data_IF_472895947331
#
_entry.id   IF_472895947331
#
_cell.length_a   1.000
_cell.length_b   1.000
_cell.length_c   1.000
_cell.angle_alpha   90.00
_cell.angle_beta   90.00
_cell.angle_gamma   90.00
#
_symmetry.space_group_name_H-M   'P 1'
#
loop_
_entity.id
_entity.type
_entity.pdbx_description
1 polymer ?
#
# COMPACT_ATOMS: atom_id res chain seq x y z
N UNK A 1 -80.85 38.73 66.01
CA UNK A 1 -80.17 37.76 66.58
C UNK A 1 -80.68 36.28 65.66
N UNK A 2 -79.29 35.89 65.10
CA UNK A 2 -79.06 35.13 64.29
C UNK A 2 -77.04 35.25 64.28
N UNK A 3 -76.26 33.83 64.68
CA UNK A 3 -74.86 34.53 64.83
C UNK A 3 -74.14 33.44 63.50
N UNK A 4 -73.82 33.97 62.73
CA UNK A 4 -72.71 33.60 61.69
C UNK A 4 -71.49 33.05 61.98
N UNK A 5 -71.14 31.73 61.53
CA UNK A 5 -69.97 31.32 61.69
C UNK A 5 -69.23 31.26 60.43
N UNK A 6 -68.05 31.72 60.76
CA UNK A 6 -67.05 31.82 59.76
C UNK A 6 -66.39 30.07 59.46
N UNK A 7 -66.04 30.06 58.39
CA UNK A 7 -65.14 28.68 57.91
C UNK A 7 -63.61 29.23 57.61
N UNK A 8 -62.75 28.88 57.99
CA UNK A 8 -61.72 29.04 57.76
C UNK A 8 -61.45 28.05 56.88
N UNK A 9 -60.76 28.16 55.24
CA UNK A 9 -60.37 27.89 54.59
C UNK A 9 -58.68 27.03 54.68
N UNK A 10 -58.31 26.33 55.30
CA UNK A 10 -56.88 25.76 55.18
C UNK A 10 -56.51 25.83 54.01
N UNK A 11 -55.48 26.19 53.64
CA UNK A 11 -54.80 26.39 51.81
C UNK A 11 -53.80 25.16 51.95
N UNK A 12 -53.82 24.28 51.56
CA UNK A 12 -52.71 22.90 51.35
C UNK A 12 -51.68 23.61 50.35
N UNK A 13 -50.15 23.78 50.73
CA UNK A 13 -49.02 23.84 50.24
C UNK A 13 -48.86 22.71 49.95
N UNK A 14 -48.95 22.42 48.46
CA UNK A 14 -48.09 21.20 47.66
C UNK A 14 -46.75 21.56 47.80
N UNK A 15 -45.46 20.57 47.87
CA UNK A 15 -44.36 21.17 48.09
C UNK A 15 -43.89 20.65 46.17
N UNK A 16 -43.31 21.94 45.84
CA UNK A 16 -42.67 21.44 44.31
C UNK A 16 -41.77 20.27 44.27
N UNK A 17 -41.11 19.27 43.09
CA UNK A 17 -39.88 18.58 43.78
C UNK A 17 -38.88 19.72 42.70
N UNK A 18 -37.50 19.55 43.76
CA UNK A 18 -36.58 20.30 43.69
C UNK A 18 -35.52 20.14 42.66
N UNK A 19 -35.73 21.38 41.51
CA UNK A 19 -35.14 21.08 40.00
C UNK A 19 -33.67 20.97 40.25
N UNK A 20 -33.33 20.80 41.28
CA UNK A 20 -31.46 20.14 41.00
C UNK A 20 -31.24 18.47 40.37
N UNK A 21 -32.56 17.93 40.43
CA UNK A 21 -32.25 16.59 39.92
C UNK A 21 -32.27 15.99 38.46
N UNK A 22 -32.76 17.03 38.12
CA UNK A 22 -32.88 17.03 36.51
C UNK A 22 -31.85 17.65 35.83
N UNK A 23 -30.90 18.35 35.95
CA UNK A 23 -30.25 19.13 35.07
C UNK A 23 -28.80 18.47 35.78
N UNK A 24 -28.44 17.21 36.42
CA UNK A 24 -27.64 16.38 36.80
C UNK A 24 -27.77 14.56 35.58
N UNK A 25 -29.06 14.50 35.51
CA UNK A 25 -28.90 13.77 34.02
C UNK A 25 -29.19 14.06 33.21
N UNK A 26 -29.55 15.29 32.78
CA UNK A 26 -29.63 16.44 31.31
C UNK A 26 -27.28 16.28 30.78
N UNK A 27 -26.96 16.90 31.42
CA UNK A 27 -25.37 16.65 31.96
C UNK A 27 -24.62 15.28 31.42
N UNK A 28 -25.36 14.06 32.25
CA UNK A 28 -24.72 12.91 31.79
C UNK A 28 -24.87 12.12 30.58
N UNK A 29 -25.90 12.94 29.87
CA UNK A 29 -26.39 12.11 28.65
C UNK A 29 -25.79 12.75 27.72
N UNK A 30 -25.34 14.09 27.97
CA UNK A 30 -24.35 15.11 26.76
C UNK A 30 -22.62 14.99 26.93
N UNK A 31 -22.35 14.06 28.04
CA UNK A 31 -21.01 13.63 28.32
C UNK A 31 -20.86 11.98 27.68
N UNK A 32 -21.89 10.96 27.74
CA UNK A 32 -22.44 10.05 26.52
C UNK A 32 -21.51 9.83 25.81
N UNK A 33 -22.53 11.40 24.58
CA UNK A 33 -22.45 11.37 23.25
C UNK A 33 -20.94 11.73 22.65
N UNK A 34 -20.22 11.89 23.47
CA UNK A 34 -18.73 12.97 23.07
C UNK A 34 -17.40 12.10 22.90
N UNK A 35 -17.80 10.71 22.76
CA UNK A 35 -16.45 9.60 22.84
C UNK A 35 -16.54 8.76 21.52
N UNK A 36 -17.39 8.87 20.40
CA UNK A 36 -16.95 8.63 19.07
C UNK A 36 -15.28 9.14 18.58
N UNK A 37 -14.76 8.56 19.06
CA UNK A 37 -13.44 9.03 18.01
C UNK A 37 -13.54 9.58 17.32
N UNK A 38 -12.83 10.65 16.91
CA UNK A 38 -13.11 11.10 15.70
C UNK A 38 -12.15 9.83 14.13
N UNK A 39 -12.58 9.78 13.46
CA UNK A 39 -12.31 8.38 12.56
C UNK A 39 -11.03 8.85 11.55
N UNK A 40 -10.17 8.44 11.27
CA UNK A 40 -8.99 8.34 11.23
C UNK A 40 -8.79 7.44 9.74
N UNK A 41 -7.36 7.86 9.64
CA UNK A 41 -6.49 6.81 8.22
C UNK A 41 -6.56 5.63 8.70
N UNK A 42 -6.44 5.19 9.92
CA UNK A 42 -5.90 4.22 10.62
C UNK A 42 -7.40 3.12 10.56
N UNK A 43 -8.97 3.67 10.98
CA UNK A 43 -10.05 2.89 10.74
C UNK A 43 -10.33 2.80 9.01
N UNK A 44 -9.92 3.67 8.29
CA UNK A 44 -10.25 3.30 6.98
C UNK A 44 -9.08 2.07 6.19
N UNK A 45 -7.66 1.98 7.04
CA UNK A 45 -6.77 0.82 6.56
C UNK A 45 -6.93 -0.06 7.77
N UNK A 46 -7.63 -0.74 8.37
CA UNK A 46 -8.33 -1.36 9.46
C UNK A 46 -8.52 -2.91 8.69
N UNK A 47 -7.25 -3.67 8.40
CA UNK A 47 -6.55 -5.07 8.15
C UNK A 47 -7.99 -5.96 8.44
N UNK A 48 -8.87 -5.65 9.31
CA UNK A 48 -9.94 -7.07 9.79
C UNK A 48 -10.94 -6.16 9.57
N UNK A 49 -11.83 -5.40 8.96
CA UNK A 49 -12.93 -4.61 8.47
C UNK A 49 -13.07 -4.51 6.71
N UNK A 50 -13.81 -5.05 5.86
CA UNK A 50 -14.32 -4.68 4.82
C UNK A 50 -15.03 -3.55 4.95
N UNK A 51 -14.51 -2.58 4.06
CA UNK A 51 -14.97 -0.87 3.88
C UNK A 51 -16.11 -1.15 3.30
N UNK A 52 -16.99 0.17 3.20
CA UNK A 52 -17.80 0.44 2.13
C UNK A 52 -17.44 1.67 1.44
N UNK A 53 -17.06 1.64 0.44
CA UNK A 53 -16.56 3.49 -0.14
C UNK A 53 -17.45 3.55 -1.46
N UNK A 54 -17.88 4.56 -1.65
CA UNK A 54 -19.09 5.71 -2.10
C UNK A 54 -18.28 6.38 -3.29
N UNK A 55 -18.08 6.30 -4.62
CA UNK A 55 -17.38 7.80 -5.47
C UNK A 55 -19.15 7.71 -6.13
N UNK A 56 -19.31 9.02 -6.47
CA UNK A 56 -20.24 9.94 -7.33
C UNK A 56 -19.44 10.50 -8.57
N UNK A 57 -19.82 10.06 -9.38
CA UNK A 57 -19.16 10.35 -10.53
C UNK A 57 -20.27 10.97 -11.72
N UNK A 58 -20.22 12.01 -12.32
CA UNK A 58 -20.80 12.43 -13.45
C UNK A 58 -21.21 10.91 -14.42
N UNK A 59 -22.39 10.81 -14.72
CA UNK A 59 -22.99 9.92 -15.71
C UNK A 59 -21.69 10.06 -16.98
N UNK A 60 -22.25 10.80 -17.45
CA UNK A 60 -20.87 11.30 -18.74
C UNK A 60 -19.57 10.89 -18.72
N UNK A 61 -18.83 11.74 -17.44
CA UNK A 61 -17.61 11.28 -17.20
C UNK A 61 -16.87 9.60 -16.52
N UNK A 62 -18.22 9.17 -16.16
CA UNK A 62 -17.58 7.57 -15.66
C UNK A 62 -17.90 6.73 -17.18
N UNK A 63 -18.80 7.21 -18.14
CA UNK A 63 -18.90 6.85 -19.47
C UNK A 63 -16.96 7.34 -20.23
N UNK A 64 -16.80 8.46 -20.69
CA UNK A 64 -15.64 8.68 -20.36
C UNK A 64 -14.40 7.80 -20.23
N UNK A 65 -14.40 7.48 -19.23
CA UNK A 65 -13.58 6.77 -18.34
C UNK A 65 -13.46 5.53 -18.41
N UNK A 66 -14.62 4.56 -19.15
CA UNK A 66 -14.85 3.57 -19.43
C UNK A 66 -14.34 3.25 -20.99
N UNK A 67 -14.76 4.42 -22.17
CA UNK A 67 -14.27 4.71 -23.03
C UNK A 67 -12.64 4.81 -23.22
N UNK A 68 -12.18 5.34 -22.78
CA UNK A 68 -11.13 5.86 -22.09
C UNK A 68 -9.56 5.13 -21.65
N UNK A 69 -10.06 4.23 -20.58
CA UNK A 69 -9.35 3.26 -19.77
C UNK A 69 -7.95 3.20 -19.81
N UNK A 70 -7.49 3.48 -20.65
CA UNK A 70 -5.91 3.82 -20.88
C UNK A 70 -5.51 5.03 -20.96
N UNK A 71 -6.11 6.22 -20.39
CA UNK A 71 -5.71 7.29 -20.35
C UNK A 71 -5.45 7.83 -18.77
N UNK A 72 -4.79 8.85 -18.53
CA UNK A 72 -4.51 9.49 -17.52
C UNK A 72 -5.84 10.61 -16.95
N UNK A 73 -6.37 11.01 -17.69
CA UNK A 73 -7.43 11.83 -17.09
C UNK A 73 -8.30 12.10 -16.16
N UNK A 74 -8.37 12.77 -15.45
CA UNK A 74 -8.88 13.05 -14.37
C UNK A 74 -10.14 13.64 -14.82
N UNK A 75 -11.22 13.41 -13.81
CA UNK A 75 -12.87 13.70 -13.64
C UNK A 75 -12.92 14.31 -12.46
N UNK A 76 -14.27 14.85 -12.37
CA UNK A 76 -14.41 15.61 -10.75
C UNK A 76 -15.58 14.15 -10.30
N UNK A 77 -15.31 13.84 -8.71
CA UNK A 77 -16.28 13.29 -8.04
C UNK A 77 -16.42 13.58 -6.35
N UNK A 78 -17.69 12.67 -6.19
CA UNK A 78 -17.03 12.85 -4.64
C UNK A 78 -17.39 11.80 -3.96
N UNK A 79 -16.21 11.52 -2.89
CA UNK A 79 -15.76 10.37 -2.05
C UNK A 79 -16.83 10.53 -0.64
N UNK A 80 -17.55 9.11 -0.31
CA UNK A 80 -18.06 9.02 0.52
C UNK A 80 -17.39 7.79 1.53
N UNK A 81 -17.34 7.89 2.26
CA UNK A 81 -16.74 6.73 3.12
C UNK A 81 -17.32 6.95 4.76
N UNK A 82 -18.42 6.56 5.70
CA UNK A 82 -18.74 6.04 7.23
C UNK A 82 -19.47 8.04 7.11
N UNK A 83 -20.35 8.33 6.41
CA UNK A 83 -20.55 9.26 6.38
C UNK A 83 -19.81 10.62 6.31
N UNK A 84 -18.71 10.68 6.12
CA UNK A 84 -18.02 11.98 6.03
C UNK A 84 -17.55 11.76 4.23
N UNK A 85 -17.93 13.11 3.64
CA UNK A 85 -18.24 12.97 2.94
C UNK A 85 -16.93 14.03 2.27
N UNK A 86 -16.12 14.16 1.26
CA UNK A 86 -15.52 14.78 0.47
C UNK A 86 -15.66 15.13 -0.82
N UNK A 87 -16.16 16.46 -1.22
CA UNK A 87 -17.00 16.71 -2.52
C UNK A 87 -14.86 17.37 -3.48
N UNK A 88 -15.90 17.30 -4.82
CA UNK A 88 -14.86 18.18 -5.45
C UNK A 88 -13.45 17.14 -5.95
N UNK A 89 -13.48 15.76 -5.05
CA UNK A 89 -12.21 15.05 -5.39
C UNK A 89 -11.95 14.54 -7.02
N UNK A 90 -10.72 14.31 -7.43
CA UNK A 90 -10.06 14.25 -8.74
C UNK A 90 -10.16 12.42 -8.48
N UNK A 91 -10.70 11.90 -9.68
CA UNK A 91 -10.97 10.16 -9.94
C UNK A 91 -10.20 10.37 -11.46
N UNK A 92 -9.19 8.77 -11.71
CA UNK A 92 -8.46 8.68 -12.77
C UNK A 92 -8.30 7.32 -12.74
N UNK A 93 -8.39 6.76 -13.99
CA UNK A 93 -8.16 5.42 -14.33
C UNK A 93 -6.58 5.20 -13.51
N UNK A 94 -6.31 4.28 -13.17
CA UNK A 94 -4.83 3.85 -12.70
C UNK A 94 -4.43 2.29 -13.33
N UNK A 95 -2.97 1.98 -13.05
CA UNK A 95 -2.87 0.73 -13.59
C UNK A 95 -2.06 0.80 -14.41
N UNK A 96 -1.26 -0.21 -15.38
CA UNK A 96 -0.79 -0.59 -16.76
C UNK A 96 -1.67 -1.48 -17.30
N UNK A 97 -1.03 -2.95 -17.26
CA UNK A 97 -1.68 -4.06 -17.25
C UNK A 97 -3.22 -4.62 -16.83
N UNK A 98 -3.48 -3.93 -15.73
CA UNK A 98 -4.51 -4.25 -14.98
C UNK A 98 -6.02 -3.45 -15.76
N UNK A 99 -5.51 -2.22 -16.48
CA UNK A 99 -6.63 -1.40 -16.87
C UNK A 99 -7.07 -2.10 -17.72
N UNK A 100 -8.68 -2.02 -17.21
CA UNK A 100 -10.05 -2.44 -18.14
C UNK A 100 -11.22 -1.53 -17.67
N UNK A 101 -11.99 -1.63 -19.22
CA UNK A 101 -13.35 -0.63 -18.99
C UNK A 101 -14.47 -0.97 -18.02
N UNK A 102 -14.31 -2.89 -17.33
CA UNK A 102 -14.89 -3.15 -16.63
C UNK A 102 -15.28 -3.04 -15.44
N UNK A 103 -14.39 -3.44 -14.79
CA UNK A 103 -13.81 -3.03 -13.06
C UNK A 103 -12.29 -2.02 -13.15
N UNK A 104 -13.02 -1.13 -13.11
CA UNK A 104 -12.04 0.17 -13.77
C UNK A 104 -11.04 0.15 -12.32
N UNK A 105 -9.62 0.32 -12.22
CA UNK A 105 -8.55 0.39 -10.91
C UNK A 105 -8.05 1.73 -11.37
N UNK A 106 -8.47 2.43 -10.01
CA UNK A 106 -8.60 4.01 -9.33
C UNK A 106 -7.62 4.65 -8.94
N UNK A 107 -7.26 5.89 -9.14
CA UNK A 107 -6.91 7.15 -8.13
C UNK A 107 -8.03 8.31 -7.96
N UNK A 108 -7.67 8.29 -6.53
CA UNK A 108 -8.63 9.19 -6.34
C UNK A 108 -7.46 10.68 -5.64
N UNK A 109 -7.42 11.53 -6.28
CA UNK A 109 -6.54 12.99 -5.85
C UNK A 109 -7.72 13.75 -4.98
N UNK A 110 -7.19 13.97 -3.99
CA UNK A 110 -8.13 14.95 -2.95
C UNK A 110 -7.75 16.44 -3.56
N UNK A 111 -6.42 16.93 -3.60
CA UNK A 111 -6.38 17.93 -3.50
C UNK A 111 -6.10 18.28 -5.32
N UNK A 112 -6.43 17.93 -6.06
CA UNK A 112 -6.33 18.03 -7.41
C UNK A 112 -6.78 19.27 -7.89
N UNK A 113 -8.21 19.28 -7.25
CA UNK A 113 -9.06 20.58 -8.06
C UNK A 113 -8.98 21.27 -6.69
N UNK A 114 -9.12 20.87 -5.49
CA UNK A 114 -9.43 22.01 -4.52
C UNK A 114 -7.34 22.07 -3.37
N UNK A 115 -7.19 22.95 -3.97
CA UNK A 115 -5.50 22.88 -2.71
C UNK A 115 -5.64 23.14 -1.41
N UNK A 116 -4.71 22.02 -1.05
CA UNK A 116 -4.79 21.79 0.63
C UNK A 116 -5.70 20.57 0.67
N UNK A 117 -6.69 20.18 0.08
CA UNK A 117 -7.99 19.07 0.27
C UNK A 117 -7.41 18.19 1.20
N UNK A 118 -7.60 17.36 2.17
CA UNK A 118 -7.55 16.39 2.32
C UNK A 118 -8.83 15.27 3.14
N UNK A 119 -8.07 13.55 2.65
CA UNK A 119 -9.56 12.73 3.67
C UNK A 119 -9.00 11.68 4.27
N UNK A 120 -9.01 12.36 5.65
CA UNK A 120 -8.32 11.90 6.81
C UNK A 120 -6.89 11.97 7.27
N UNK A 121 -6.47 13.07 6.46
CA UNK A 121 -4.98 13.43 6.51
C UNK A 121 -4.22 13.46 4.86
N UNK A 122 -5.10 11.81 4.26
CA UNK A 122 -4.18 11.78 2.86
C UNK A 122 -4.54 12.96 1.89
N UNK A 123 -3.67 12.97 0.83
CA UNK A 123 -4.12 13.83 -0.08
C UNK A 123 -4.80 12.90 -1.66
N UNK A 124 -4.54 11.31 -1.66
CA UNK A 124 -4.83 10.40 -2.27
C UNK A 124 -5.29 9.27 -1.74
N UNK A 125 -5.85 8.35 -2.55
CA UNK A 125 -6.18 7.04 -2.31
C UNK A 125 -6.38 6.38 -3.70
N UNK A 126 -5.50 5.09 -3.59
CA UNK A 126 -6.03 3.98 -4.36
C UNK A 126 -6.80 2.84 -4.21
N UNK A 127 -7.49 2.73 -5.47
CA UNK A 127 -8.58 1.55 -5.20
C UNK A 127 -7.89 0.78 -6.46
N UNK A 128 -7.21 -0.64 -6.23
CA UNK A 128 -7.09 -1.55 -7.26
C UNK A 128 -7.81 -2.51 -7.32
N UNK A 129 -8.50 -2.88 -8.15
CA UNK A 129 -9.55 -3.31 -9.31
C UNK A 129 -9.06 -4.97 -8.74
N UNK A 130 -7.79 -5.26 -8.13
CA UNK A 130 -7.56 -6.80 -8.22
C UNK A 130 -7.81 -7.70 -9.51
N UNK A 131 -7.51 -7.20 -10.50
CA UNK A 131 -7.90 -7.60 -11.72
C UNK A 131 -7.10 -9.08 -12.18
N UNK A 132 -5.48 -9.06 -11.90
CA UNK A 132 -4.96 -10.28 -12.28
C UNK A 132 -4.74 -11.04 -11.10
N UNK A 133 -5.09 -10.72 -9.94
CA UNK A 133 -5.03 -12.03 -8.63
C UNK A 133 -6.26 -12.79 -8.31
N UNK A 134 -6.62 -13.99 -8.89
CA UNK A 134 -7.80 -14.77 -8.70
C UNK A 134 -8.02 -15.17 -7.04
N UNK A 135 -7.05 -14.47 -6.23
CA UNK A 135 -6.63 -14.78 -4.81
C UNK A 135 -7.20 -13.65 -4.14
N UNK A 136 -7.48 -12.50 -5.10
CA UNK A 136 -7.56 -10.80 -4.75
C UNK A 136 -6.65 -10.41 -3.09
N UNK A 137 -5.31 -11.33 -2.85
CA UNK A 137 -4.81 -10.75 -1.16
C UNK A 137 -3.65 -10.94 -1.76
N UNK A 138 -2.78 -11.53 -2.65
CA UNK A 138 -1.55 -11.70 -2.82
C UNK A 138 -0.58 -9.87 -2.56
N UNK A 139 -1.00 -8.82 -3.04
CA UNK A 139 -0.48 -7.64 -2.94
C UNK A 139 -0.29 -7.22 -1.57
N UNK A 140 -1.63 -7.39 -0.96
CA UNK A 140 -2.40 -6.84 0.86
C UNK A 140 -1.16 -7.60 1.15
N UNK A 141 -0.88 -8.93 1.26
CA UNK A 141 -0.42 -10.18 2.37
C UNK A 141 1.11 -9.76 2.30
N UNK A 142 1.35 -9.45 1.12
CA UNK A 142 2.98 -9.66 0.67
C UNK A 142 2.93 -8.11 1.48
N UNK A 143 2.38 -6.89 1.36
CA UNK A 143 2.71 -6.00 1.89
C UNK A 143 3.03 -5.32 3.24
N UNK A 144 2.19 -6.58 3.56
CA UNK A 144 2.10 -7.39 5.25
C UNK A 144 3.18 -7.48 6.03
N UNK A 145 3.09 -8.62 5.07
CA UNK A 145 4.62 -9.37 4.83
C UNK A 145 6.13 -8.06 4.98
N UNK A 146 5.95 -7.34 4.19
CA UNK A 146 6.72 -6.26 4.24
C UNK A 146 7.25 -5.67 5.17
N UNK A 147 6.03 -5.27 5.98
CA UNK A 147 5.96 -4.23 6.91
C UNK A 147 6.37 -5.23 8.28
N UNK A 148 6.20 -6.18 8.29
CA UNK A 148 6.34 -7.19 9.35
C UNK A 148 8.24 -7.48 10.03
N UNK A 149 8.81 -7.62 8.07
CA UNK A 149 9.83 -6.97 8.34
C UNK A 149 10.61 -5.91 8.52
N UNK A 150 10.10 -4.87 8.75
CA UNK A 150 10.55 -3.40 8.81
C UNK A 150 10.99 -2.74 7.83
N UNK A 151 10.22 -2.67 6.50
CA UNK A 151 10.12 -2.42 5.29
C UNK A 151 8.96 -1.28 5.09
N UNK A 152 9.63 -0.11 4.48
CA UNK A 152 8.08 0.71 4.47
C UNK A 152 7.60 0.33 3.53
N UNK A 153 6.26 -0.07 3.98
CA UNK A 153 4.88 -0.76 2.75
C UNK A 153 3.43 -0.08 2.97
N UNK A 154 2.91 0.43 1.69
CA UNK A 154 1.64 0.96 2.24
C UNK A 154 1.01 0.30 2.85
N UNK A 155 -0.19 0.92 3.46
CA UNK A 155 -1.18 0.21 4.18
C UNK A 155 -2.41 -0.23 3.24
N UNK A 156 -2.86 -1.44 3.38
CA UNK A 156 -3.71 -1.83 2.95
C UNK A 156 -5.03 -2.09 3.72
N UNK A 157 -6.24 -2.15 3.14
CA UNK A 157 -7.22 -2.79 3.70
C UNK A 157 -8.26 -3.19 2.48
N UNK A 158 -9.46 -3.82 2.70
CA UNK A 158 -10.52 -3.84 1.23
C UNK A 158 -11.68 -3.29 1.46
N UNK A 159 -12.12 -2.91 0.36
CA UNK A 159 -13.99 -2.00 0.33
C UNK A 159 -14.38 -2.90 -0.51
N UNK A 160 -16.16 -2.69 -0.41
CA UNK A 160 -17.03 -2.91 -1.67
C UNK A 160 -16.79 -1.29 -2.43
N UNK A 161 -16.61 -1.51 -3.12
CA UNK A 161 -16.50 -0.19 -3.80
C UNK A 161 -18.20 0.31 -4.84
N UNK A 162 -18.72 1.10 -4.40
CA UNK A 162 -19.63 1.67 -4.95
C UNK A 162 -19.62 2.95 -6.02
N UNK A 163 -20.41 2.92 -7.35
CA UNK A 163 -20.13 4.03 -8.13
C UNK A 163 -21.52 3.88 -8.40
N UNK A 164 -21.98 5.85 -8.00
CA UNK A 164 -23.37 6.13 -8.59
C UNK A 164 -24.57 5.19 -7.52
N UNK A 165 -23.86 4.48 -6.65
CA UNK A 165 -24.87 3.45 -5.77
C UNK A 165 -24.80 1.98 -6.36
N UNK A 166 -23.99 1.80 -7.28
CA UNK A 166 -24.35 0.53 -8.00
C UNK A 166 -22.72 -0.07 -7.76
N UNK A 167 -23.10 -1.51 -7.05
CA UNK A 167 -21.80 -2.07 -6.59
C UNK A 167 -20.43 -2.51 -7.47
N UNK A 168 -19.38 -2.16 -7.44
CA UNK A 168 -18.51 -2.26 -8.59
C UNK A 168 -17.59 -3.37 -8.15
N UNK A 169 -17.66 -4.47 -6.97
CA UNK A 169 -17.12 -5.40 -6.21
C UNK A 169 -16.22 -4.83 -5.18
N UNK A 170 -15.17 -5.80 -5.36
CA UNK A 170 -13.82 -6.13 -3.67
C UNK A 170 -12.76 -5.51 -4.52
N UNK A 171 -12.40 -4.19 -3.75
CA UNK A 171 -11.48 -3.84 -3.99
C UNK A 171 -10.33 -3.71 -3.09
N UNK A 172 -8.79 -3.34 -3.41
CA UNK A 172 -7.93 -3.23 -2.51
C UNK A 172 -8.13 -1.83 -2.20
N UNK A 173 -8.07 -1.15 -1.08
CA UNK A 173 -7.93 0.33 -0.46
C UNK A 173 -6.35 0.29 -0.51
N UNK A 174 -5.48 1.02 -1.19
CA UNK A 174 -3.83 1.22 -0.64
C UNK A 174 -3.95 2.44 -0.19
N UNK A 175 -3.15 2.64 0.72
CA UNK A 175 -2.49 3.80 0.90
C UNK A 175 -1.19 3.99 -0.59
N UNK A 176 -1.82 5.52 -0.89
CA UNK A 176 -0.26 6.18 -2.07
C UNK A 176 0.55 6.36 -1.68
N UNK A 177 1.95 6.05 -2.00
CA UNK A 177 3.08 6.67 -1.89
C UNK A 177 3.28 8.01 -2.42
N UNK A 178 3.06 8.76 -1.56
CA UNK A 178 3.30 10.35 -1.34
C UNK A 178 4.79 10.63 -0.22
N UNK A 179 4.75 12.35 -0.61
CA UNK A 179 5.10 12.43 1.00
C UNK A 179 4.32 12.47 2.44
N UNK A 180 3.25 12.41 2.65
CA UNK A 180 2.28 12.03 3.61
C UNK A 180 2.87 10.61 4.12
N UNK A 181 2.88 9.36 2.78
CA UNK A 181 3.52 8.01 3.21
C UNK A 181 4.93 8.04 3.66
N UNK A 182 5.85 9.12 3.28
CA UNK A 182 6.97 8.78 3.58
C UNK A 182 6.76 9.74 4.98
N UNK A 183 6.56 10.77 4.75
CA UNK A 183 6.56 11.33 6.62
C UNK A 183 6.30 10.19 7.51
N UNK A 184 5.06 9.70 7.62
CA UNK A 184 4.55 8.26 8.76
C UNK A 184 5.68 7.57 8.43
N UNK A 185 6.01 6.70 7.19
CA UNK A 185 7.26 5.38 7.09
C UNK A 185 8.03 5.06 7.73
N UNK A 186 9.45 6.81 7.34
CA UNK A 186 10.48 6.87 7.14
C UNK A 186 11.19 8.01 7.80
N UNK A 187 10.05 9.07 8.50
CA UNK A 187 9.80 9.90 9.08
C UNK A 187 10.89 11.51 8.77
N UNK A 188 10.69 11.09 7.09
CA UNK A 188 11.06 12.38 6.63
C UNK A 188 10.72 12.17 4.84
N UNK A 189 9.69 13.44 5.49
CA UNK A 189 8.44 14.17 4.49
C UNK A 189 9.08 14.70 3.03
N UNK A 190 10.30 15.42 3.61
CA UNK A 190 11.17 16.23 2.78
C UNK A 190 12.04 16.18 2.09
N UNK A 191 11.95 14.48 1.41
CA UNK A 191 13.01 14.34 0.56
C UNK A 191 13.07 13.95 -0.77
N UNK A 192 13.15 13.37 -1.59
CA UNK A 192 12.86 13.54 -3.21
C UNK A 192 12.36 12.05 -3.55
N UNK A 193 11.19 11.89 -3.67
CA UNK A 193 10.36 11.04 -4.11
C UNK A 193 10.19 10.48 -5.52
N UNK A 194 10.62 9.56 -5.98
CA UNK A 194 10.05 9.28 -7.79
C UNK A 194 9.70 7.92 -7.67
N UNK A 195 8.61 8.08 -8.18
CA UNK A 195 7.91 6.53 -9.04
C UNK A 195 8.80 5.60 -10.04
N UNK A 196 8.98 4.38 -9.75
CA UNK A 196 9.95 4.15 -10.90
C UNK A 196 8.44 3.44 -11.89
N UNK A 197 9.16 4.11 -13.32
CA UNK A 197 8.23 3.79 -14.56
C UNK A 197 8.38 2.61 -15.72
N UNK A 198 7.87 1.64 -15.51
CA UNK A 198 8.45 0.21 -16.82
C UNK A 198 7.99 0.78 -18.25
N UNK A 199 9.57 1.67 -18.86
CA UNK A 199 9.29 2.13 -20.28
C UNK A 199 9.78 0.59 -21.21
N UNK A 200 10.70 0.10 -20.86
CA UNK A 200 11.51 -1.03 -21.28
C UNK A 200 11.87 -1.81 -20.58
N UNK A 201 13.01 -3.19 -20.88
CA UNK A 201 13.35 -3.99 -19.77
C UNK A 201 14.63 -3.38 -19.26
N UNK A 202 15.11 -3.45 -18.27
CA UNK A 202 16.01 -2.25 -17.69
C UNK A 202 16.53 -3.26 -16.00
N UNK A 203 17.76 -3.31 -16.18
CA UNK A 203 18.22 -4.18 -14.87
C UNK A 203 19.29 -3.89 -14.49
N UNK A 204 19.27 -2.37 -13.94
CA UNK A 204 19.96 -1.01 -12.90
C UNK A 204 21.77 -0.91 -13.71
N UNK A 205 21.27 -0.94 -15.38
CA UNK A 205 22.68 -0.43 -16.02
C UNK A 205 22.60 1.53 -15.64
N UNK A 206 24.10 1.73 -15.99
CA UNK A 206 24.18 3.12 -16.23
C UNK A 206 23.97 3.36 -18.09
N UNK A 207 22.64 4.63 -17.69
CA UNK A 207 21.78 5.14 -18.52
C UNK A 207 23.09 6.42 -19.74
N UNK A 208 24.07 6.32 -19.39
CA UNK A 208 24.96 7.62 -19.74
C UNK A 208 24.70 8.84 -18.86
N UNK A 209 25.36 9.66 -19.57
CA UNK A 209 25.29 11.37 -18.36
C UNK A 209 24.25 12.26 -18.92
N UNK A 210 23.27 12.08 -19.96
CA UNK A 210 22.14 12.35 -20.07
C UNK A 210 20.84 11.99 -19.58
N UNK A 211 20.27 12.77 -19.06
CA UNK A 211 19.08 12.90 -18.07
C UNK A 211 17.87 12.58 -18.25
N UNK A 212 17.53 12.71 -19.56
CA UNK A 212 16.47 11.56 -20.16
C UNK A 212 16.07 10.26 -20.21
N UNK A 213 17.01 9.63 -19.91
CA UNK A 213 16.69 7.96 -20.30
C UNK A 213 16.78 7.95 -18.01
N UNK A 214 16.67 8.21 -17.57
CA UNK A 214 16.45 8.59 -16.11
C UNK A 214 14.97 9.45 -15.81
N UNK A 215 14.21 10.31 -16.29
CA UNK A 215 13.19 11.23 -16.88
C UNK A 215 12.35 10.23 -16.80
N UNK A 216 12.42 9.35 -18.05
CA UNK A 216 11.56 8.67 -18.84
C UNK A 216 11.40 7.10 -17.76
N UNK A 217 11.95 6.79 -16.38
CA UNK A 217 11.85 5.82 -15.97
C UNK A 217 11.48 6.22 -14.29
N UNK A 218 11.91 7.52 -13.92
CA UNK A 218 11.57 7.93 -12.51
C UNK A 218 10.77 9.08 -12.81
N UNK A 219 9.35 9.06 -12.41
CA UNK A 219 8.48 10.17 -12.54
C UNK A 219 8.42 10.92 -11.10
N UNK A 220 9.19 12.13 -10.92
CA UNK A 220 8.96 12.95 -10.05
C UNK A 220 7.29 12.78 -8.93
N UNK A 221 7.44 12.50 -7.71
CA UNK A 221 6.07 12.58 -6.47
C UNK A 221 6.27 13.49 -5.56
N UNK A 222 7.25 13.98 -6.02
CA UNK A 222 7.38 15.46 -4.98
C UNK A 222 8.91 16.46 -5.19
N UNK A 223 8.34 17.61 -4.82
CA UNK A 223 9.63 18.59 -5.45
C UNK A 223 9.73 18.89 -7.22
N UNK A 224 8.38 18.91 -7.73
CA UNK A 224 8.01 18.94 -9.13
C UNK A 224 8.14 20.35 -9.81
N UNK A 225 8.67 21.09 -9.02
CA UNK A 225 9.40 22.67 -9.77
C UNK A 225 10.54 22.50 -9.39
N UNK A 226 11.20 21.54 -9.05
CA UNK A 226 12.42 21.64 -9.34
C UNK A 226 13.34 20.98 -10.58
N UNK A 227 14.48 22.08 -10.92
CA UNK A 227 15.15 21.58 -11.66
C UNK A 227 15.59 20.00 -12.25
N UNK A 228 16.05 19.78 -13.43
CA UNK A 228 15.84 17.90 -13.80
C UNK A 228 17.31 17.80 -13.48
N UNK A 229 18.28 18.23 -13.24
CA UNK A 229 19.49 18.38 -12.66
C UNK A 229 19.21 17.54 -10.83
N UNK A 230 18.54 18.45 -10.40
CA UNK A 230 18.18 18.40 -9.06
C UNK A 230 17.55 17.32 -8.80
N UNK A 231 17.09 16.60 -9.64
CA UNK A 231 15.22 15.45 -9.40
C UNK A 231 16.37 14.10 -9.85
N UNK A 232 17.13 14.46 -10.79
CA UNK A 232 17.44 13.15 -11.44
C UNK A 232 19.41 13.09 -11.91
N UNK A 233 19.95 14.07 -11.40
CA UNK A 233 21.56 14.34 -11.40
C UNK A 233 22.05 13.13 -10.30
N UNK A 234 21.53 12.67 -8.74
CA UNK A 234 22.05 12.13 -7.97
C UNK A 234 21.19 10.48 -8.20
N UNK A 235 19.99 10.47 -8.80
CA UNK A 235 19.80 8.80 -9.73
C UNK A 235 21.09 8.84 -10.30
N UNK A 236 21.45 9.31 -11.53
CA UNK A 236 22.35 9.33 -12.40
C UNK A 236 23.91 8.77 -11.77
N UNK A 237 23.87 9.92 -11.13
CA UNK A 237 25.03 9.68 -10.09
C UNK A 237 25.26 7.91 -9.39
N UNK A 238 24.06 7.66 -8.81
CA UNK A 238 24.13 6.03 -8.26
C UNK A 238 24.51 5.33 -9.19
N UNK A 239 23.34 5.27 -10.11
CA UNK A 239 23.48 4.48 -11.66
C UNK A 239 25.01 4.32 -11.96
N UNK A 240 25.52 5.61 -12.63
CA UNK A 240 27.37 5.73 -12.54
C UNK A 240 28.32 4.58 -11.47
N UNK A 241 27.79 5.09 -10.38
CA UNK A 241 28.46 4.32 -9.40
C UNK A 241 28.87 3.42 -9.29
N UNK A 242 27.16 2.49 -9.38
CA UNK A 242 27.13 1.05 -9.20
C UNK A 242 28.03 0.46 -10.53
N UNK A 243 27.77 1.14 -11.87
CA UNK A 243 28.08 0.02 -13.06
C UNK A 243 29.87 0.34 -13.26
N UNK A 244 30.47 1.48 -12.42
CA UNK A 244 31.94 1.87 -12.98
C UNK A 244 32.77 1.87 -11.81
N UNK A 245 31.95 1.35 -10.16
CA UNK A 245 32.86 1.18 -9.35
C UNK A 245 33.93 -0.29 -9.90
N UNK A 246 35.19 -0.24 -8.92
CA UNK A 246 36.28 -1.07 -8.83
C UNK A 246 35.16 -2.62 -8.00
N UNK A 247 35.80 -3.70 -8.55
CA UNK A 247 35.69 -4.71 -7.71
C UNK A 247 35.89 -4.79 -6.24
N UNK A 248 36.97 -4.23 -5.92
CA UNK A 248 37.28 -4.16 -4.35
C UNK A 248 36.36 -3.09 -3.70
N UNK A 249 36.39 -1.70 -4.38
CA UNK A 249 35.63 -0.51 -4.13
C UNK A 249 34.15 -0.59 -4.01
N UNK A 250 33.80 -1.44 -4.35
CA UNK A 250 32.54 -1.27 -5.19
C UNK A 250 31.44 -1.03 -3.95
N UNK A 251 31.47 -1.89 -2.73
CA UNK A 251 30.15 -1.88 -1.90
C UNK A 251 30.44 -0.10 -1.13
N UNK A 252 32.04 0.24 -0.74
CA UNK A 252 31.98 1.11 -0.03
C UNK A 252 31.86 2.61 -1.54
N UNK A 253 32.04 2.57 -2.43
CA UNK A 253 31.71 3.56 -3.21
C UNK A 253 29.70 3.74 -3.45
N UNK A 254 29.03 2.50 -3.38
CA UNK A 254 27.89 2.91 -4.18
C UNK A 254 27.15 3.03 -2.61
N UNK A 255 27.46 2.41 -1.44
CA UNK A 255 26.48 2.49 0.09
C UNK A 255 26.43 3.68 0.51
N UNK A 256 26.93 4.64 0.03
CA UNK A 256 26.95 5.99 -0.05
C UNK A 256 25.93 6.86 -0.62
N UNK A 257 25.50 6.16 -2.13
CA UNK A 257 24.26 6.48 -2.68
C UNK A 257 23.34 5.54 -2.66
N UNK A 258 23.41 4.41 -2.47
CA UNK A 258 22.36 3.45 -2.71
C UNK A 258 21.99 2.79 -0.76
N UNK A 259 21.32 2.54 0.04
CA UNK A 259 21.02 1.66 0.82
C UNK A 259 21.30 0.39 0.63
N UNK A 260 22.95 -0.29 0.26
CA UNK A 260 22.65 -1.60 -0.17
C UNK A 260 22.39 -2.91 1.02
N UNK A 261 22.12 -2.14 2.16
CA UNK A 261 21.65 -3.05 2.95
C UNK A 261 20.32 -3.26 3.38
N UNK A 262 19.45 -2.29 2.46
CA UNK A 262 17.75 -1.98 2.59
C UNK A 262 17.52 -2.64 1.54
N UNK A 263 18.09 -2.56 0.36
CA UNK A 263 18.50 -3.03 -0.73
C UNK A 263 17.84 -4.42 -1.37
N UNK A 264 18.84 -5.14 -0.60
CA UNK A 264 19.35 -6.58 -0.26
C UNK A 264 18.34 -7.21 0.68
N UNK A 265 17.47 -6.55 1.45
CA UNK A 265 17.19 -7.03 2.46
C UNK A 265 15.92 -6.81 1.70
N UNK A 266 15.58 -5.82 0.94
CA UNK A 266 14.20 -5.43 -0.15
C UNK A 266 14.01 -6.94 -1.60
N UNK A 267 15.17 -6.94 -1.99
CA UNK A 267 15.57 -8.39 -3.05
C UNK A 267 15.10 -9.70 -2.16
N UNK A 268 15.90 -9.93 -1.00
CA UNK A 268 15.82 -11.20 -0.21
C UNK A 268 13.80 -11.69 0.46
N UNK A 269 13.38 -10.34 0.43
CA UNK A 269 11.61 -10.46 0.75
C UNK A 269 11.05 -11.07 -0.75
N UNK A 270 11.43 -10.08 -1.96
CA UNK A 270 10.94 -10.59 -3.31
C UNK A 270 10.94 -11.49 -3.53
N UNK A 271 12.55 -12.57 -3.34
CA UNK A 271 12.70 -13.85 -3.71
C UNK A 271 12.05 -14.79 -2.79
N UNK A 272 12.33 -14.78 -1.28
CA UNK A 272 11.43 -15.32 -0.59
C UNK A 272 9.44 -15.59 -0.93
N UNK A 273 8.93 -14.39 -0.91
CA UNK A 273 7.70 -14.21 -1.68
C UNK A 273 7.27 -14.98 -2.83
N UNK A 274 8.80 -15.40 -3.87
CA UNK A 274 8.32 -15.57 -5.21
C UNK A 274 7.85 -14.36 -6.18
N UNK A 275 8.63 -13.14 -6.06
CA UNK A 275 7.83 -12.06 -6.63
C UNK A 275 8.48 -12.60 -8.05
N UNK A 276 7.47 -12.44 -9.29
CA UNK A 276 7.99 -11.89 -10.29
C UNK A 276 8.01 -11.53 -11.31
N UNK A 277 7.13 -9.95 -10.87
CA UNK A 277 7.69 -8.39 -11.19
C UNK A 277 7.97 -7.47 -10.22
N UNK A 278 9.06 -7.69 -9.61
CA UNK A 278 9.81 -7.00 -9.09
C UNK A 278 11.38 -6.50 -9.49
N UNK A 279 11.72 -6.48 -8.57
CA UNK A 279 13.47 -5.70 -8.32
C UNK A 279 14.16 -7.02 -9.65
N UNK A 280 14.13 -8.33 -9.21
CA UNK A 280 13.94 -8.69 -10.05
C UNK A 280 13.23 -9.61 -11.03
N UNK A 281 12.39 -9.03 -11.62
CA UNK A 281 11.30 -9.36 -12.81
C UNK A 281 12.09 -9.53 -13.65
N UNK A 282 11.01 -10.84 -14.40
CA UNK A 282 11.13 -11.55 -15.66
C UNK A 282 11.30 -10.03 -17.40
N UNK A 283 10.98 -9.27 -16.87
CA UNK A 283 10.64 -7.97 -17.71
C UNK A 283 11.79 -6.63 -17.14
N UNK A 284 13.22 -6.91 -15.98
CA UNK A 284 13.58 -6.11 -15.59
C UNK A 284 13.26 -5.63 -14.38
N UNK A 285 13.51 -4.67 -13.95
CA UNK A 285 13.33 -4.08 -12.67
C UNK A 285 11.80 -3.52 -12.48
N UNK A 286 10.89 -3.40 -11.92
CA UNK A 286 9.48 -2.83 -11.50
C UNK A 286 9.31 -3.06 -10.20
N UNK A 287 7.72 -1.92 -9.53
CA UNK A 287 6.84 -2.08 -8.71
C UNK A 287 8.06 -1.54 -7.56
N UNK A 288 8.49 -0.48 -7.64
CA UNK A 288 9.04 0.33 -6.52
C UNK A 288 9.13 1.40 -6.70
N UNK A 289 9.55 2.26 -5.68
CA UNK A 289 9.75 3.63 -5.42
C UNK A 289 11.11 3.86 -5.25
N UNK A 290 12.15 5.22 -5.88
CA UNK A 290 13.46 5.66 -5.24
C UNK A 290 13.04 6.87 -4.51
N UNK A 291 13.50 6.42 -3.55
CA UNK A 291 13.74 8.13 -2.03
C UNK A 291 14.75 7.94 -1.76
N UNK A 292 14.79 9.62 -1.67
CA UNK A 292 16.38 9.93 -1.73
C UNK A 292 15.96 10.75 -0.08
N UNK A 293 16.68 10.67 0.93
CA UNK A 293 16.75 11.71 2.30
C UNK A 293 16.68 12.99 1.70
N UNK A 294 16.38 13.80 2.60
CA UNK A 294 16.46 15.41 2.14
C UNK A 294 17.58 15.98 2.71
N UNK A 295 18.76 15.55 3.48
CA UNK A 295 19.96 15.48 4.34
C UNK A 295 21.08 14.26 3.73
N UNK A 296 20.70 13.93 2.85
CA UNK A 296 21.40 12.36 2.53
C UNK A 296 21.51 12.34 1.03
N UNK A 297 22.60 11.62 0.47
CA UNK A 297 22.48 11.28 -1.17
C UNK A 297 22.18 10.06 -1.29
N UNK A 298 21.99 9.05 0.12
CA UNK A 298 21.39 7.53 0.04
C UNK A 298 20.32 7.84 -0.50
N UNK A 299 19.71 6.56 -1.82
CA UNK A 299 18.56 6.67 -1.89
C UNK A 299 18.27 5.27 -1.35
N UNK A 300 16.81 4.49 -1.07
CA UNK A 300 16.47 3.42 -0.52
C UNK A 300 14.88 3.23 -1.51
N UNK A 301 14.54 2.10 -1.55
CA UNK A 301 13.27 1.69 -2.29
C UNK A 301 12.35 1.45 -1.26
N UNK A 302 11.11 1.95 -1.80
CA UNK A 302 9.69 1.48 -0.53
C UNK A 302 9.44 0.68 -2.00
N UNK A 303 8.71 -0.65 -0.80
CA UNK A 303 8.25 -1.36 -2.28
C UNK A 303 6.47 -0.70 -2.42
N UNK A 304 5.75 -1.50 -3.82
CA UNK A 304 4.54 -1.32 -4.33
C UNK A 304 4.31 -2.12 -4.98
N UNK A 305 3.17 -2.61 -5.28
CA UNK A 305 2.55 -3.23 -6.21
C UNK A 305 2.91 -5.17 -6.86
N UNK A 306 2.82 -5.65 -5.44
CA UNK A 306 3.35 -7.37 -5.50
C UNK A 306 1.92 -8.26 -5.44
N UNK A 307 1.24 -7.95 -6.52
CA UNK A 307 0.22 -9.00 -6.99
C UNK A 307 0.51 -10.38 -7.81
N UNK A 308 2.17 -10.36 -8.14
CA UNK A 308 2.67 -11.24 -8.87
C UNK A 308 3.90 -12.35 -7.81
N UNK A 309 3.38 -12.22 -6.53
CA UNK A 309 3.95 -13.03 -5.71
C UNK A 309 3.31 -14.24 -5.58
N UNK A 310 3.65 -15.28 -4.76
CA UNK A 310 3.03 -16.55 -4.88
C UNK A 310 3.38 -17.32 -5.67
N UNK A 311 4.29 -16.46 -6.90
CA UNK A 311 3.97 -17.70 -8.18
C UNK A 311 4.44 -18.91 -8.46
N UNK A 312 5.24 -19.41 -7.69
CA UNK A 312 5.80 -20.86 -7.69
C UNK A 312 6.79 -20.96 -5.90
N UNK A 313 6.30 -21.98 -5.70
CA UNK A 313 6.83 -22.81 -4.08
C UNK A 313 7.82 -22.81 -4.26
N UNK A 314 8.44 -23.56 -5.42
CA UNK A 314 10.00 -23.47 -5.99
C UNK A 314 10.78 -22.57 -6.32
N UNK A 315 10.12 -21.61 -6.41
CA UNK A 315 10.98 -20.44 -7.14
C UNK A 315 12.41 -20.50 -6.11
N UNK A 316 13.50 -20.81 -7.53
CA UNK A 316 14.79 -20.26 -6.79
C UNK A 316 15.04 -19.13 -5.89
N UNK A 317 15.52 -19.11 -4.88
CA UNK A 317 16.05 -17.77 -4.22
C UNK A 317 17.44 -17.10 -5.18
N UNK A 318 17.88 -17.98 -6.22
CA UNK A 318 19.05 -17.16 -7.05
C UNK A 318 17.98 -17.01 -8.46
N UNK A 319 16.76 -16.61 -8.57
CA UNK A 319 16.25 -16.53 -9.73
C UNK A 319 16.94 -15.25 -10.44
N UNK A 320 17.14 -14.98 -11.50
CA UNK A 320 17.48 -13.77 -12.53
C UNK A 320 18.49 -12.79 -11.36
N UNK A 321 19.12 -13.27 -10.48
CA UNK A 321 19.98 -12.40 -9.57
C UNK A 321 21.56 -12.01 -10.16
N UNK A 322 21.95 -12.70 -11.20
CA UNK A 322 22.75 -12.37 -11.98
C UNK A 322 22.65 -11.06 -13.49
N UNK A 323 21.40 -11.25 -13.83
CA UNK A 323 20.42 -10.42 -14.99
C UNK A 323 20.79 -9.05 -14.32
N UNK A 324 20.60 -8.70 -12.83
CA UNK A 324 20.33 -7.61 -11.89
C UNK A 324 21.68 -6.68 -12.10
N UNK A 325 22.42 -5.41 -12.64
CA UNK A 325 23.72 -5.35 -12.34
C UNK A 325 24.12 -4.90 -10.90
N UNK A 326 23.12 -4.47 -10.25
CA UNK A 326 23.06 -3.99 -8.80
C UNK A 326 23.25 -5.10 -7.90
N UNK A 327 22.73 -6.63 -7.87
CA UNK A 327 22.25 -7.58 -7.18
C UNK A 327 23.33 -8.30 -7.49
N UNK A 328 23.84 -8.65 -8.78
CA UNK A 328 25.04 -9.25 -8.98
C UNK A 328 26.22 -9.07 -8.10
N UNK A 329 26.53 -7.37 -8.30
CA UNK A 329 27.59 -6.79 -7.63
C UNK A 329 27.46 -7.17 -6.40
N UNK A 330 26.36 -6.68 -5.53
CA UNK A 330 25.52 -7.02 -4.05
C UNK A 330 25.88 -8.88 -3.73
N UNK A 331 25.72 -9.48 -4.53
CA UNK A 331 26.43 -10.77 -4.08
C UNK A 331 27.42 -10.94 -4.56
N UNK A 332 28.22 -10.95 -5.18
CA UNK A 332 29.70 -10.78 -4.79
C UNK A 332 30.97 -9.92 -3.87
N UNK A 333 29.93 -9.27 -3.01
CA UNK A 333 30.40 -8.51 -1.69
C UNK A 333 29.80 -9.60 -1.06
N UNK A 334 31.13 -9.95 0.02
CA UNK A 334 30.87 -11.10 1.17
C UNK A 334 29.73 -10.69 2.19
N UNK A 335 30.07 -9.17 2.70
CA UNK A 335 28.96 -8.94 3.48
C UNK A 335 27.49 -9.12 3.23
N UNK A 336 27.16 -8.58 2.24
CA UNK A 336 25.78 -8.75 1.34
C UNK A 336 25.27 -9.82 0.64
N UNK A 337 26.08 -10.75 0.44
CA UNK A 337 25.59 -12.02 0.17
C UNK A 337 25.25 -12.63 1.58
N UNK A 338 26.27 -12.81 2.73
CA UNK A 338 26.13 -13.15 4.08
C UNK A 338 24.56 -12.38 4.66
N UNK A 339 24.47 -11.33 4.49
CA UNK A 339 22.79 -10.01 4.59
C UNK A 339 21.87 -11.27 4.04
N UNK A 340 21.91 -11.29 2.53
CA UNK A 340 21.29 -12.15 1.81
C UNK A 340 20.37 -13.54 2.45
N UNK A 341 21.46 -14.16 2.58
CA UNK A 341 21.23 -15.34 2.85
C UNK A 341 20.85 -15.76 4.88
N UNK A 342 20.87 -14.40 5.79
CA UNK A 342 20.54 -14.17 6.81
C UNK A 342 18.77 -13.51 6.65
N UNK A 343 18.27 -12.57 5.77
CA UNK A 343 17.39 -12.38 5.52
C UNK A 343 16.37 -12.85 4.97
N UNK A 344 16.94 -14.39 3.80
CA UNK A 344 15.85 -15.26 3.59
C UNK A 344 15.80 -16.01 4.40
N UNK A 345 16.78 -16.22 5.93
CA UNK A 345 16.13 -17.18 6.87
C UNK A 345 15.18 -16.65 8.33
N UNK A 346 15.42 -15.09 8.02
CA UNK A 346 14.51 -14.25 8.90
C UNK A 346 13.25 -14.07 7.87
N UNK A 347 12.81 -13.65 7.00
CA UNK A 347 11.67 -14.43 5.97
C UNK A 347 11.19 -15.40 6.60
N UNK A 348 11.93 -16.62 6.25
CA UNK A 348 11.27 -18.23 6.67
C UNK A 348 10.89 -18.00 8.50
N UNK A 349 11.61 -17.86 9.15
CA UNK A 349 11.04 -17.73 10.74
C UNK A 349 9.76 -16.71 10.75
N UNK A 350 9.89 -15.39 10.25
CA UNK A 350 8.55 -15.13 10.30
C UNK A 350 7.39 -15.22 9.33
N UNK A 351 7.67 -16.37 8.57
CA UNK A 351 6.24 -16.88 7.61
C UNK A 351 5.95 -17.93 8.60
N UNK A 352 6.86 -18.64 9.28
CA UNK A 352 6.28 -19.96 9.61
C UNK A 352 6.07 -19.83 11.53
N UNK A 353 6.20 -18.43 12.04
CA UNK A 353 5.43 -18.14 13.28
C UNK A 353 4.49 -17.99 13.67
N UNK A 354 3.73 -17.86 14.69
CA UNK A 354 2.35 -17.42 14.73
C UNK A 354 2.08 -15.96 14.46
N UNK A 355 0.55 -15.94 14.06
CA UNK A 355 0.26 -14.59 13.23
C UNK A 355 1.20 -14.50 11.61
N UNK A 356 2.13 -15.56 11.33
CA UNK A 356 2.97 -15.83 10.10
C UNK A 356 2.33 -15.80 9.25
N UNK A 357 2.56 -16.02 7.72
CA UNK A 357 1.72 -15.52 6.47
C UNK A 357 0.88 -16.51 6.34
N UNK A 358 0.30 -18.03 6.40
CA UNK A 358 -0.84 -18.28 6.45
C UNK A 358 -1.63 -17.72 7.58
N UNK A 359 -1.34 -17.64 8.48
CA UNK A 359 -2.30 -16.46 9.61
C UNK A 359 -2.86 -15.18 8.70
N UNK A 360 -2.01 -14.36 8.19
CA UNK A 360 -2.25 -12.81 7.70
C UNK A 360 -3.47 -13.86 5.83
N UNK A 361 -3.15 -14.38 5.16
CA UNK A 361 -4.01 -15.14 4.36
C UNK A 361 -5.19 -15.53 5.10
N UNK A 362 -4.86 -16.25 6.36
CA UNK A 362 -6.57 -16.60 6.64
C UNK A 362 -7.15 -15.39 7.08
N UNK A 363 -6.57 -14.34 8.07
CA UNK A 363 -7.51 -12.81 8.39
C UNK A 363 -7.82 -12.28 7.27
N UNK A 364 -7.20 -12.05 5.69
CA UNK A 364 -7.65 -11.90 4.41
C UNK A 364 -8.73 -12.37 4.07
N UNK A 365 -8.50 -13.88 3.99
CA UNK A 365 -9.77 -14.62 3.57
C UNK A 365 -11.03 -14.07 4.23
N UNK A 366 -11.41 -14.34 5.70
CA UNK A 366 -11.88 -14.07 6.57
C UNK A 366 -12.57 -12.66 5.92
N UNK A 367 -12.16 -11.61 5.80
CA UNK A 367 -12.65 -10.49 5.45
C UNK A 367 -13.60 -10.28 4.01
N UNK A 368 -12.83 -11.11 3.15
CA UNK A 368 -13.69 -10.71 1.57
C UNK A 368 -14.27 -11.82 1.15
N UNK A 369 -14.13 -13.13 1.76
CA UNK A 369 -14.71 -14.25 1.02
C UNK A 369 -16.35 -14.06 0.39
N UNK A 370 -17.10 -13.88 1.31
CA UNK A 370 -18.60 -13.67 1.13
C UNK A 370 -18.55 -12.42 -0.06
N UNK A 371 -17.61 -11.06 0.08
CA UNK A 371 -17.80 -9.94 -0.83
C UNK A 371 -17.45 -10.34 -1.98
N UNK A 372 -16.32 -11.21 -2.13
CA UNK A 372 -15.49 -11.45 -3.43
C UNK A 372 -16.46 -12.49 -4.43
N UNK A 373 -17.15 -13.85 -3.50
CA UNK A 373 -18.53 -14.31 -3.78
C UNK A 373 -19.59 -14.06 -4.78
N UNK A 374 -19.47 -12.35 -4.62
CA UNK A 374 -20.88 -11.59 -5.03
C UNK A 374 -20.66 -10.45 -5.40
N UNK A 375 -19.06 -10.51 -5.62
CA UNK A 375 -18.68 -9.18 -6.89
C UNK A 375 -18.92 -9.77 -7.79
N UNK A 376 -19.87 -8.89 -8.71
CA UNK A 376 -20.51 -8.89 -10.06
C UNK A 376 -19.38 -8.72 -11.20
N UNK A 377 -18.26 -7.75 -11.17
CA UNK A 377 -16.92 -8.04 -11.92
C UNK A 377 -16.12 -8.55 -11.88
N UNK A 378 -16.06 -9.41 -10.83
CA UNK A 378 -14.54 -10.37 -10.80
C UNK A 378 -14.04 -10.97 -12.10
N UNK A 379 -12.89 -11.17 -12.79
CA UNK A 379 -13.16 -12.15 -13.64
C UNK A 379 -12.89 -12.92 -13.67
N UNK A 380 -13.03 -13.65 -12.67
CA UNK A 380 -12.51 -15.14 -12.01
C UNK A 380 -13.75 -15.42 -11.38
N UNK A 381 -13.75 -17.04 -11.85
CA UNK A 381 -14.75 -17.93 -11.24
C UNK A 381 -14.92 -17.96 -9.54
N UNK A 382 -15.76 -18.13 -9.19
CA UNK A 382 -15.35 -19.18 -7.25
C UNK A 382 -14.70 -20.04 -6.68
N UNK A 383 -14.71 -20.94 -8.06
CA UNK A 383 -13.63 -22.14 -7.89
C UNK A 383 -12.34 -21.62 -8.04
N UNK A 384 -11.90 -20.75 -9.43
CA UNK A 384 -10.86 -19.83 -9.29
C UNK A 384 -10.36 -19.32 -8.10
N UNK A 385 -11.14 -18.48 -7.70
CA UNK A 385 -10.44 -18.02 -6.00
C UNK A 385 -10.25 -18.97 -5.09
N UNK A 386 -11.10 -19.88 -4.73
CA UNK A 386 -10.77 -21.23 -3.99
C UNK A 386 -9.78 -21.63 -3.99
N UNK A 387 -9.17 -22.33 -5.50
CA UNK A 387 -7.97 -22.93 -5.87
C UNK A 387 -6.73 -21.58 -5.61
N UNK A 388 -7.19 -20.73 -6.00
CA UNK A 388 -5.99 -19.44 -5.60
C UNK A 388 -5.74 -19.52 -4.40
N UNK A 389 -6.79 -19.15 -3.44
CA UNK A 389 -6.48 -19.07 -2.10
C UNK A 389 -5.82 -20.58 -1.56
N UNK A 390 -6.12 -21.90 -2.18
CA UNK A 390 -5.43 -22.83 -1.21
C UNK A 390 -3.96 -23.39 -1.84
N UNK A 391 -4.12 -22.88 -2.46
CA UNK A 391 -2.35 -22.58 -3.49
C UNK A 391 -1.53 -21.15 -2.44
N UNK A 392 -2.18 -20.51 -2.25
CA UNK A 392 -1.19 -19.37 -1.32
C UNK A 392 -1.11 -20.07 -0.20
N UNK A 393 -2.21 -20.59 0.26
CA UNK A 393 -1.79 -21.74 1.88
C UNK A 393 -0.83 -22.62 1.75
N UNK A 394 -0.82 -23.27 0.66
CA UNK A 394 0.23 -24.34 0.50
C UNK A 394 1.38 -23.58 0.48
N UNK A 395 1.63 -22.46 -0.61
CA UNK A 395 3.11 -21.60 -0.29
C UNK A 395 3.19 -21.09 0.81
N UNK A 396 2.61 -21.06 2.09
CA UNK A 396 2.72 -20.33 3.14
C UNK A 396 3.76 -21.23 3.78
N UNK A 397 2.92 -22.95 3.90
CA UNK A 397 3.25 -23.93 4.49
C UNK A 397 4.47 -24.63 3.98
N UNK A 398 4.73 -24.52 2.80
CA UNK A 398 5.96 -25.26 2.19
C UNK A 398 7.18 -24.45 2.13
N UNK A 399 6.90 -22.91 1.49
CA UNK A 399 8.04 -22.23 1.71
C UNK A 399 9.29 -21.43 2.27
N UNK A 400 8.60 -21.99 3.82
CA UNK A 400 9.78 -21.84 5.07
C UNK A 400 10.66 -22.76 4.80
N UNK A 401 10.45 -23.90 4.56
CA UNK A 401 11.44 -25.09 4.27
C UNK A 401 12.19 -25.44 3.60
N UNK A 402 11.42 -25.12 1.91
CA UNK A 402 12.45 -25.24 1.34
C UNK A 402 13.57 -23.50 0.80
N UNK A 403 13.21 -22.95 1.56
CA UNK A 403 13.92 -21.85 1.33
C UNK A 403 15.22 -21.92 2.55
N UNK A 404 15.17 -22.36 3.90
CA UNK A 404 15.80 -22.92 4.66
C UNK A 404 17.24 -23.98 3.89
N UNK A 405 16.01 -24.67 3.33
CA UNK A 405 17.55 -25.98 2.48
C UNK A 405 18.20 -25.21 1.23
N UNK A 406 17.43 -24.58 1.05
CA UNK A 406 18.21 -23.77 0.18
C UNK A 406 19.60 -22.74 0.42
N UNK A 407 19.11 -21.85 1.63
CA UNK A 407 20.25 -21.17 2.33
C UNK A 407 21.24 -22.04 2.97
N UNK A 408 20.99 -23.41 3.10
CA UNK A 408 21.92 -24.46 3.87
C UNK A 408 23.02 -24.73 2.76
N UNK A 409 22.79 -25.47 1.57
CA UNK A 409 23.09 -25.52 0.45
C UNK A 409 24.26 -24.11 0.38
N UNK A 410 23.60 -22.85 0.27
CA UNK A 410 24.13 -22.03 -0.54
C UNK A 410 25.50 -21.48 0.31
N UNK A 411 25.29 -21.95 2.07
CA UNK A 411 26.56 -21.34 2.85
C UNK A 411 26.93 -22.43 2.53
N UNK A 412 27.36 -24.06 2.06
CA UNK A 412 27.99 -24.83 2.00
C UNK A 412 28.72 -24.73 0.53
N UNK A 413 28.74 -23.33 -0.07
CA UNK A 413 28.86 -23.72 -1.86
C UNK A 413 28.43 -24.19 -2.63
N UNK A 414 27.25 -24.95 -2.12
CA UNK A 414 26.88 -25.79 -2.96
C UNK A 414 25.44 -24.85 -3.70
N UNK A 415 25.52 -24.79 -5.17
CA UNK A 415 24.29 -24.63 -5.51
C UNK A 415 23.19 -24.90 -5.73
#
# INVERSE_FOLDING_TARGET
MIAGSVLTAESAVIPLPSMRGLTFAMLSWLFAAGLAGAQTSADLFDPDTLQDVRLFINSRDLQQMRERFTEDTFFAADLEWRGIRVRNAAVRNKGLATRNPTKLGLRVDFAHYTAGQRFLGMRSLLLDNLWTDPSMMRERVSMAFFARLGQAAPRESYCRLFINNVLQGVYALVEDVDPTFVSRSIDDGLGYLHEYRFVAPYFGEFLGEDLEGYKSRFAVRSHDGEPDSTQYGPIRDMFRAISQAGAATWESEVDPLLDLSQFVTHVAIEQFLAENDGILGAAGMANFYLYRPSNSARHRLIVVDKDTTFFDVRFSVLTRTDENVIFRQALAAPRLRALYLQVLEDCARAAAADGGLDAEITRALAVIDAAVREDPLKQFSNDAFDQATASMRAFARERPGIVLSDVARLRLGQP
#
